data_IF_162514445167
#
_entry.id   IF_162514445167
#
_cell.length_a   1.000
_cell.length_b   1.000
_cell.length_c   1.000
_cell.angle_alpha   90.00
_cell.angle_beta   90.00
_cell.angle_gamma   90.00
#
_symmetry.space_group_name_H-M   'P 1'
#
loop_
_entity.id
_entity.type
_entity.pdbx_description
1 polymer ?
#
# COMPACT_ATOMS: atom_id res chain seq x y z
N UNK A 1 21.66 3.67 10.78
CA UNK A 1 20.55 2.73 9.79
C UNK A 1 22.30 2.07 9.09
N UNK A 2 22.96 1.92 8.26
CA UNK A 2 23.71 1.68 7.47
C UNK A 2 24.83 0.89 8.17
N UNK A 3 24.81 1.21 9.19
CA UNK A 3 25.95 0.45 10.49
C UNK A 3 25.35 -0.91 11.12
N UNK A 4 24.01 -0.95 11.56
CA UNK A 4 23.02 -1.56 11.77
C UNK A 4 22.41 -2.75 10.68
N UNK A 5 22.46 -2.16 9.16
CA UNK A 5 22.42 -2.78 8.18
C UNK A 5 23.97 -3.95 7.91
N UNK A 6 24.56 -3.67 8.41
CA UNK A 6 26.10 -4.11 8.76
C UNK A 6 25.87 -5.57 9.44
N UNK A 7 25.22 -5.60 10.86
CA UNK A 7 25.34 -6.15 11.49
C UNK A 7 24.05 -7.17 11.94
N UNK A 8 23.21 -7.14 10.36
CA UNK A 8 21.99 -8.09 10.09
C UNK A 8 22.81 -8.57 8.84
N UNK A 9 22.44 -10.57 9.15
CA UNK A 9 22.21 -11.36 8.17
C UNK A 9 21.27 -10.46 6.84
N UNK A 10 22.28 -11.37 5.65
CA UNK A 10 21.30 -10.90 4.45
C UNK A 10 20.06 -11.18 3.95
N UNK A 11 19.82 -12.07 5.21
CA UNK A 11 18.29 -12.65 4.64
C UNK A 11 17.17 -12.05 6.14
N UNK A 12 17.57 -11.29 6.56
CA UNK A 12 17.07 -10.90 7.81
C UNK A 12 15.59 -10.13 7.19
N UNK A 13 14.34 -10.30 7.29
CA UNK A 13 13.19 -8.93 6.58
C UNK A 13 13.52 -7.84 7.20
N UNK A 14 14.09 -7.15 8.50
CA UNK A 14 14.88 -6.37 8.93
C UNK A 14 16.00 -5.66 7.95
N UNK A 15 16.56 -6.64 7.62
CA UNK A 15 17.82 -6.08 6.27
C UNK A 15 17.31 -5.68 5.15
N UNK A 16 15.94 -6.36 4.95
CA UNK A 16 15.17 -6.00 3.57
C UNK A 16 14.45 -4.80 3.88
N UNK A 17 13.99 -4.35 4.69
CA UNK A 17 13.13 -3.47 5.05
C UNK A 17 14.07 -1.97 5.05
N UNK A 18 15.44 -2.10 5.70
CA UNK A 18 16.34 -1.30 5.43
C UNK A 18 17.35 -1.01 4.14
N UNK A 19 17.16 -1.97 3.58
CA UNK A 19 17.92 -2.05 1.65
C UNK A 19 17.13 -1.05 1.52
N UNK A 20 15.40 -1.38 1.54
CA UNK A 20 14.26 -0.60 0.63
C UNK A 20 14.48 0.71 0.92
N UNK A 21 14.20 1.38 2.16
CA UNK A 21 14.40 2.60 2.59
C UNK A 21 16.04 3.11 2.13
N UNK A 22 17.20 2.75 2.14
CA UNK A 22 18.38 3.25 1.79
C UNK A 22 18.18 3.50 -0.06
N UNK A 23 17.67 2.40 -0.35
CA UNK A 23 17.58 2.94 -2.35
C UNK A 23 16.70 3.83 -2.48
N UNK A 24 15.61 4.29 -1.53
CA UNK A 24 14.98 5.40 -1.85
C UNK A 24 15.21 6.60 -1.24
N UNK A 25 16.18 6.71 -0.39
CA UNK A 25 16.49 7.91 0.50
C UNK A 25 16.46 9.29 -0.24
N UNK A 26 16.21 9.36 -1.38
CA UNK A 26 16.12 10.92 -2.16
C UNK A 26 14.41 11.13 -2.01
N UNK A 27 13.57 10.00 -2.00
CA UNK A 27 12.53 10.26 -1.88
C UNK A 27 11.73 10.41 -0.06
N UNK A 28 11.96 9.98 0.40
CA UNK A 28 12.35 9.78 1.69
C UNK A 28 12.52 11.18 2.75
N UNK A 29 13.87 11.75 1.78
CA UNK A 29 14.05 13.39 2.74
C UNK A 29 13.84 14.03 1.56
N UNK A 30 12.90 14.14 0.53
CA UNK A 30 12.27 15.18 -0.29
C UNK A 30 11.47 16.07 0.93
N UNK A 31 10.83 15.35 1.82
CA UNK A 31 10.20 16.56 3.10
C UNK A 31 10.90 17.05 3.74
N UNK A 32 12.32 16.94 3.55
CA UNK A 32 13.47 18.08 4.04
C UNK A 32 13.49 19.22 3.50
N UNK A 33 13.45 19.08 2.29
CA UNK A 33 13.23 20.08 1.11
C UNK A 33 12.36 20.74 0.58
N UNK A 34 11.01 20.45 0.85
CA UNK A 34 9.70 20.76 0.51
C UNK A 34 8.51 20.49 1.45
N UNK A 35 9.03 21.58 2.19
CA UNK A 35 7.36 21.37 3.21
C UNK A 35 6.00 20.97 2.72
N UNK A 36 5.39 21.35 2.22
CA UNK A 36 4.51 20.87 1.30
C UNK A 36 4.18 19.60 1.54
N UNK A 37 5.41 18.37 1.62
CA UNK A 37 5.46 16.82 1.53
C UNK A 37 5.34 16.84 2.72
N UNK A 38 4.03 15.60 2.71
CA UNK A 38 3.92 15.37 4.51
C UNK A 38 4.75 14.25 4.60
N UNK A 39 5.78 14.68 5.67
CA UNK A 39 6.44 13.37 6.90
C UNK A 39 5.83 11.97 7.01
N UNK A 40 4.46 12.30 6.99
CA UNK A 40 3.88 10.97 6.96
C UNK A 40 2.65 10.67 6.26
N UNK A 41 2.67 9.03 5.57
CA UNK A 41 2.08 8.58 4.89
C UNK A 41 0.63 8.79 5.06
N UNK A 42 -0.25 9.41 6.12
CA UNK A 42 -1.42 9.24 6.53
C UNK A 42 -2.35 9.71 5.30
N UNK A 43 -2.26 11.03 5.07
CA UNK A 43 -2.56 11.61 3.94
C UNK A 43 -3.68 10.71 2.82
N UNK A 44 -1.74 9.87 2.78
CA UNK A 44 -2.14 8.92 1.51
C UNK A 44 -3.33 7.55 2.01
N UNK A 45 -2.95 7.14 2.93
CA UNK A 45 -4.03 5.82 3.57
C UNK A 45 -5.12 6.89 3.40
N UNK A 46 -5.69 7.45 4.06
CA UNK A 46 -6.67 8.27 4.27
C UNK A 46 -7.76 8.01 2.82
N UNK A 47 -6.70 8.63 1.58
CA UNK A 47 -7.35 8.47 0.33
C UNK A 47 -7.49 7.50 -0.28
N UNK A 48 -6.36 6.19 0.14
CA UNK A 48 -6.78 5.22 -0.08
C UNK A 48 -7.51 4.35 0.79
N UNK A 49 -7.99 4.51 1.65
CA UNK A 49 -8.77 4.08 2.60
C UNK A 49 -10.50 3.79 2.09
N UNK A 50 -11.07 4.66 1.12
CA UNK A 50 -12.35 4.97 0.78
C UNK A 50 -12.28 4.20 -0.44
N UNK A 51 -10.97 4.13 -1.38
CA UNK A 51 -10.92 3.00 -2.19
C UNK A 51 -11.59 1.37 -1.84
N UNK A 52 -10.28 1.22 -0.78
CA UNK A 52 -10.12 -0.03 0.27
C UNK A 52 -11.46 -0.75 0.71
N UNK A 53 -12.18 0.23 0.96
CA UNK A 53 -13.58 0.12 1.54
C UNK A 53 -14.71 -0.30 0.23
N UNK A 54 -14.66 0.64 -0.47
CA UNK A 54 -15.36 0.66 -1.93
C UNK A 54 -15.29 -0.56 -2.66
N UNK A 55 -14.30 -1.14 -2.41
CA UNK A 55 -13.58 -2.70 -3.05
C UNK A 55 -14.86 -3.53 -2.13
N UNK A 56 -14.88 -3.46 -1.24
CA UNK A 56 -16.48 -4.80 -1.05
C UNK A 56 -17.45 -4.17 -1.13
N UNK A 57 -17.72 -2.98 -1.61
CA UNK A 57 -19.63 -2.86 -1.70
C UNK A 57 -19.15 -3.13 -3.46
N UNK A 58 -18.53 -2.93 -4.14
CA UNK A 58 -18.36 -2.55 -5.63
C UNK A 58 -18.63 -3.84 -6.14
N UNK A 59 -18.56 -5.04 -5.86
CA UNK A 59 -19.09 -6.20 -6.52
C UNK A 59 -20.36 -6.78 -6.99
N UNK A 60 -20.77 -5.61 -6.74
CA UNK A 60 -22.61 -5.42 -7.77
C UNK A 60 -22.70 -4.05 -8.55
N UNK A 61 -21.62 -3.05 -8.69
CA UNK A 61 -21.62 -1.92 -9.32
C UNK A 61 -21.87 -1.92 -10.57
N UNK A 62 -21.92 -3.05 -11.56
CA UNK A 62 -21.74 -3.37 -12.64
C UNK A 62 -22.48 -4.24 -13.38
N UNK A 63 -23.28 -5.08 -13.45
CA UNK A 63 -24.13 -5.65 -13.53
C UNK A 63 -25.57 -5.77 -14.27
N UNK A 64 -25.72 -4.44 -14.97
CA UNK A 64 -26.98 -4.32 -15.04
C UNK A 64 -28.04 -5.30 -16.54
N UNK A 65 -27.46 -6.33 -15.92
CA UNK A 65 -28.31 -7.80 -17.07
C UNK A 65 -28.70 -8.81 -15.97
N UNK A 66 -29.89 -8.32 -15.84
CA UNK A 66 -31.36 -9.53 -15.22
C UNK A 66 -30.87 -10.81 -16.05
N UNK A 67 -30.25 -11.58 -15.90
CA UNK A 67 -30.64 -12.90 -16.30
C UNK A 67 -30.08 -14.07 -15.76
N UNK A 68 -31.72 -14.87 -15.03
CA UNK A 68 -31.83 -15.86 -14.55
C UNK A 68 -30.31 -17.12 -15.19
N UNK A 69 -30.45 -18.04 -14.79
CA UNK A 69 -30.62 -19.62 -15.37
C UNK A 69 -29.74 -20.19 -14.39
N UNK A 70 -30.15 -21.26 -13.93
CA UNK A 70 -29.65 -22.35 -13.41
C UNK A 70 -28.95 -22.50 -11.93
N UNK A 71 -29.70 -22.49 -11.21
CA UNK A 71 -29.42 -23.68 -9.97
C UNK A 71 -30.79 -24.88 -10.13
N UNK A 72 -30.91 -25.49 -10.78
CA UNK A 72 -31.80 -26.88 -10.40
C UNK A 72 -31.97 -27.13 -8.92
N UNK A 73 -33.21 -27.12 -8.38
CA UNK A 73 -33.00 -28.55 -6.93
C UNK A 73 -34.44 -28.10 -6.62
N UNK A 74 -35.93 -28.49 -7.38
CA UNK A 74 -36.77 -29.35 -6.21
C UNK A 74 -37.85 -29.41 -7.53
#
# INVERSE_FOLDING_TARGET
MRTERAKLSRSSPVAEAIDYMLKRWHGFTSFLEDGRICLTNNAAERALRGFALGRKSWLFAGSGTVRNFVYGRA
#
